data_IF_200270435608
#
_entry.id   IF_200270435608
#
_cell.length_a   1.000
_cell.length_b   1.000
_cell.length_c   1.000
_cell.angle_alpha   90.00
_cell.angle_beta   90.00
_cell.angle_gamma   90.00
#
_symmetry.space_group_name_H-M   'P 1'
#
loop_
_entity.id
_entity.type
_entity.pdbx_description
1 polymer ?
#
# COMPACT_ATOMS: atom_id res chain seq x y z
N UNK A 1 -47.91 77.85 10.99
CA UNK A 1 -48.70 76.75 10.23
C UNK A 1 -48.16 75.37 10.68
N UNK A 2 -48.97 75.37 11.95
CA UNK A 2 -49.91 74.16 12.27
C UNK A 2 -49.88 73.01 11.67
N UNK A 3 -49.92 71.52 12.49
CA UNK A 3 -50.62 71.73 13.84
C UNK A 3 -50.14 70.14 14.17
N UNK A 4 -50.42 70.52 15.54
CA UNK A 4 -50.85 69.81 16.85
C UNK A 4 -51.69 68.52 15.86
N UNK A 5 -52.19 66.83 16.55
CA UNK A 5 -52.32 66.87 17.91
C UNK A 5 -53.26 65.49 18.53
N UNK A 6 -53.39 65.39 19.79
CA UNK A 6 -54.14 64.49 20.18
C UNK A 6 -53.41 63.14 20.42
N UNK A 7 -53.67 61.89 21.90
CA UNK A 7 -54.22 62.50 22.93
C UNK A 7 -53.13 61.58 24.29
N UNK A 8 -53.65 61.69 24.91
CA UNK A 8 -53.34 61.72 26.64
C UNK A 8 -53.73 60.23 27.24
N UNK A 9 -53.77 59.80 28.43
CA UNK A 9 -54.39 58.74 29.33
C UNK A 9 -53.98 57.47 29.08
N UNK A 10 -52.99 56.72 29.36
CA UNK A 10 -53.99 55.96 31.29
C UNK A 10 -52.35 55.68 32.39
N UNK A 11 -52.72 56.04 33.33
CA UNK A 11 -52.26 55.77 34.15
C UNK A 11 -52.06 54.51 34.95
N UNK A 12 -50.63 54.27 35.67
CA UNK A 12 -50.10 53.32 36.42
C UNK A 12 -50.67 52.04 36.86
N UNK A 13 -49.72 51.21 37.12
CA UNK A 13 -49.83 49.69 37.97
C UNK A 13 -49.40 48.24 37.26
N UNK A 14 -48.01 48.25 37.34
CA UNK A 14 -47.76 46.96 37.87
C UNK A 14 -46.61 46.63 37.65
N UNK A 15 -45.66 46.56 38.85
CA UNK A 15 -44.74 45.66 39.12
C UNK A 15 -43.34 44.80 37.91
N UNK A 16 -41.96 45.00 38.70
CA UNK A 16 -41.03 44.26 38.47
C UNK A 16 -41.05 42.82 37.79
N UNK A 17 -40.20 42.58 36.88
CA UNK A 17 -39.77 40.97 36.43
C UNK A 17 -38.66 41.66 35.51
N UNK A 18 -37.01 41.41 36.71
CA UNK A 18 -35.90 41.63 35.90
C UNK A 18 -35.49 40.24 35.26
N UNK A 19 -36.09 39.86 34.17
CA UNK A 19 -35.54 38.55 33.85
C UNK A 19 -34.05 38.71 33.36
N UNK A 20 -33.46 38.01 33.99
CA UNK A 20 -31.75 37.39 34.02
C UNK A 20 -31.66 36.66 32.49
N UNK A 21 -31.38 37.12 31.77
CA UNK A 21 -30.84 36.02 30.49
C UNK A 21 -29.50 35.76 31.08
N UNK A 22 -29.74 34.09 31.24
CA UNK A 22 -28.39 33.62 32.08
C UNK A 22 -28.28 32.89 30.19
N UNK A 23 -27.45 33.75 29.60
CA UNK A 23 -26.28 33.06 28.30
C UNK A 23 -25.72 31.51 29.11
N UNK A 24 -26.88 30.44 28.91
CA UNK A 24 -25.81 29.36 28.80
C UNK A 24 -24.99 29.22 27.66
N UNK A 25 -23.46 29.16 27.82
CA UNK A 25 -22.28 28.35 27.30
C UNK A 25 -22.70 27.37 26.69
N UNK A 26 -23.81 26.36 25.77
CA UNK A 26 -23.43 25.21 25.36
C UNK A 26 -22.22 24.91 25.20
N UNK A 27 -21.52 23.89 26.08
CA UNK A 27 -20.39 23.06 25.44
C UNK A 27 -20.97 22.66 24.36
N UNK A 28 -20.03 22.46 23.60
CA UNK A 28 -20.08 21.91 22.20
C UNK A 28 -20.59 20.40 22.35
N UNK A 29 -21.41 19.89 22.51
CA UNK A 29 -21.14 18.19 22.60
C UNK A 29 -20.22 17.83 21.38
N UNK A 30 -19.22 17.38 22.35
CA UNK A 30 -17.99 16.40 21.64
C UNK A 30 -18.86 14.98 21.54
N UNK A 31 -19.16 14.65 19.99
CA UNK A 31 -19.76 13.73 19.70
C UNK A 31 -18.87 12.17 19.80
N UNK A 32 -19.59 11.75 20.84
CA UNK A 32 -19.46 10.42 21.72
C UNK A 32 -19.14 9.25 20.73
N UNK A 33 -18.00 8.57 20.94
CA UNK A 33 -18.41 7.27 20.16
C UNK A 33 -19.44 6.93 19.71
N UNK A 34 -20.15 6.28 18.78
CA UNK A 34 -21.43 5.26 19.14
C UNK A 34 -21.23 4.23 19.36
N UNK A 35 -22.09 3.17 20.19
CA UNK A 35 -22.40 2.75 20.94
C UNK A 35 -22.08 0.73 20.73
N UNK A 36 -21.88 1.00 18.86
CA UNK A 36 -21.48 0.07 18.33
C UNK A 36 -20.40 0.31 16.53
N UNK A 37 -19.63 -0.10 16.50
CA UNK A 37 -18.71 0.12 15.32
C UNK A 37 -19.50 0.16 14.35
N UNK A 38 -20.19 1.43 13.85
CA UNK A 38 -20.23 1.78 12.17
C UNK A 38 -19.21 1.69 10.92
N UNK A 39 -19.57 0.72 10.36
CA UNK A 39 -19.11 0.01 9.24
C UNK A 39 -19.15 1.02 7.90
N UNK A 40 -18.53 1.66 7.80
CA UNK A 40 -18.52 2.54 6.76
C UNK A 40 -17.90 2.57 5.19
N UNK A 41 -18.71 2.50 4.16
CA UNK A 41 -18.08 2.31 2.96
C UNK A 41 -16.94 3.13 2.65
N UNK A 42 -16.20 2.88 1.64
CA UNK A 42 -15.14 3.42 1.17
C UNK A 42 -14.77 5.16 0.73
N UNK A 43 -15.13 5.77 0.64
CA UNK A 43 -14.96 7.11 -0.45
C UNK A 43 -13.81 7.22 -1.31
N UNK A 44 -13.98 7.42 -2.79
CA UNK A 44 -12.70 7.57 -3.25
C UNK A 44 -12.11 8.83 -2.92
N UNK A 45 -10.54 9.19 -3.30
CA UNK A 45 -9.80 10.15 -2.76
C UNK A 45 -9.85 10.64 -4.29
N UNK A 46 -10.41 12.08 -3.98
CA UNK A 46 -10.17 13.12 -5.66
C UNK A 46 -8.60 13.31 -5.96
N UNK A 47 -8.75 13.06 -6.61
CA UNK A 47 -6.89 13.29 -7.50
C UNK A 47 -7.43 14.51 -8.91
N UNK A 48 -6.29 15.57 -8.75
CA UNK A 48 -6.35 16.72 -9.83
C UNK A 48 -5.62 15.59 -11.02
N UNK A 49 -4.85 14.96 -11.05
CA UNK A 49 -3.84 14.02 -11.92
C UNK A 49 -4.61 12.62 -12.13
N UNK A 50 -4.68 12.89 -13.31
CA UNK A 50 -6.57 11.28 -13.86
C UNK A 50 -5.16 10.29 -13.92
N UNK A 51 -3.53 10.08 -13.20
CA UNK A 51 -2.85 8.75 -13.86
C UNK A 51 -2.90 7.89 -12.91
N UNK A 52 -3.26 6.67 -12.78
CA UNK A 52 -3.44 5.50 -11.88
C UNK A 52 -2.23 5.06 -11.37
N UNK A 53 -2.12 5.31 -9.96
CA UNK A 53 -1.24 4.92 -9.45
C UNK A 53 -1.15 3.83 -8.62
N UNK A 54 -0.30 2.66 -9.24
CA UNK A 54 -0.13 1.37 -8.35
C UNK A 54 1.27 1.55 -7.69
N UNK A 55 1.02 0.38 -6.25
CA UNK A 55 2.26 0.01 -5.65
C UNK A 55 2.59 -1.26 -5.73
N UNK A 56 3.86 -1.47 -5.64
CA UNK A 56 4.77 -3.03 -6.06
C UNK A 56 4.49 -3.44 -4.82
N UNK A 57 3.95 -4.40 -3.36
CA UNK A 57 4.11 -4.61 -2.31
C UNK A 57 4.35 -6.19 -2.09
N UNK A 58 5.25 -6.11 -0.98
CA UNK A 58 5.79 -7.10 -0.74
C UNK A 58 5.41 -7.73 0.56
N UNK A 59 5.22 -8.94 0.21
CA UNK A 59 4.04 -9.65 1.08
C UNK A 59 4.65 -10.58 2.16
N UNK A 60 5.93 -10.63 2.56
CA UNK A 60 6.95 -11.97 2.96
C UNK A 60 7.95 -10.98 4.46
N UNK A 61 6.95 -10.45 5.19
CA UNK A 61 7.78 -10.34 5.79
C UNK A 61 7.14 -10.97 7.27
N UNK A 62 7.50 -11.63 8.30
CA UNK A 62 7.00 -12.35 9.45
C UNK A 62 7.85 -11.81 10.62
N UNK A 63 6.92 -12.16 11.54
CA UNK A 63 7.74 -12.03 12.96
C UNK A 63 7.50 -13.77 13.62
N UNK A 64 8.14 -13.78 14.75
CA UNK A 64 8.19 -14.84 15.58
C UNK A 64 6.39 -15.12 15.94
N UNK A 65 5.65 -14.23 16.06
CA UNK A 65 3.90 -14.53 15.96
C UNK A 65 3.38 -15.30 15.11
N UNK A 66 3.78 -15.03 13.96
CA UNK A 66 3.01 -15.19 12.75
C UNK A 66 3.69 -15.92 11.99
N UNK A 67 5.36 -16.26 11.73
CA UNK A 67 5.61 -17.57 11.28
C UNK A 67 5.54 -18.59 11.80
N UNK A 68 5.24 -19.82 11.24
CA UNK A 68 5.01 -21.22 11.43
C UNK A 68 6.25 -22.07 12.16
N UNK A 69 7.72 -21.70 12.65
CA UNK A 69 8.78 -21.98 13.55
C UNK A 69 8.89 -21.14 14.72
N UNK A 70 8.45 -20.07 14.66
CA UNK A 70 7.95 -19.26 15.85
C UNK A 70 9.72 -18.50 15.42
N UNK A 71 9.92 -18.30 14.19
CA UNK A 71 11.23 -17.27 14.51
C UNK A 71 10.81 -15.56 13.55
N UNK A 72 12.04 -15.08 13.37
CA UNK A 72 11.44 -13.98 12.44
C UNK A 72 12.20 -14.60 10.69
N UNK A 73 11.48 -14.06 10.36
CA UNK A 73 11.16 -14.38 8.83
C UNK A 73 12.36 -13.63 7.95
N UNK A 74 12.85 -14.87 7.01
CA UNK A 74 14.07 -14.67 6.11
C UNK A 74 13.97 -13.39 5.85
N UNK A 75 13.20 -12.46 5.25
CA UNK A 75 13.30 -10.93 5.01
C UNK A 75 13.64 -9.89 5.68
N UNK A 76 13.38 -10.39 6.99
CA UNK A 76 14.31 -9.39 8.19
C UNK A 76 15.68 -9.61 8.57
N UNK A 77 16.14 -10.96 8.11
CA UNK A 77 16.99 -11.16 9.04
C UNK A 77 18.21 -11.41 7.27
N UNK A 78 17.93 -12.11 6.59
CA UNK A 78 18.85 -12.51 5.38
C UNK A 78 19.62 -13.58 5.78
N UNK A 79 20.82 -13.55 5.72
CA UNK A 79 21.85 -14.30 6.76
C UNK A 79 22.64 -14.08 7.64
N UNK A 80 22.80 -12.63 7.25
CA UNK A 80 23.65 -12.11 8.80
C UNK A 80 22.78 -11.47 9.65
N UNK A 81 21.42 -10.76 10.07
CA UNK A 81 20.79 -10.11 10.65
C UNK A 81 20.10 -11.22 11.91
N UNK A 82 19.89 -10.90 12.97
CA UNK A 82 19.02 -11.32 13.98
C UNK A 82 18.58 -10.17 14.67
N UNK A 83 16.81 -10.27 14.50
CA UNK A 83 15.99 -9.26 14.73
C UNK A 83 15.84 -9.32 16.93
N UNK A 84 16.12 -10.29 16.89
CA UNK A 84 16.29 -10.95 18.84
C UNK A 84 17.44 -9.15 19.06
N UNK A 85 18.41 -9.56 18.34
CA UNK A 85 19.58 -8.23 18.50
C UNK A 85 18.70 -6.89 18.60
N UNK A 86 19.06 -6.33 19.84
CA UNK A 86 18.40 -4.77 19.69
C UNK A 86 19.39 -3.88 20.52
N UNK A 87 19.47 -2.95 19.97
CA UNK A 87 20.37 -2.03 20.39
C UNK A 87 20.18 -0.87 21.57
N UNK A 88 20.20 0.11 21.98
CA UNK A 88 20.08 0.68 23.37
C UNK A 88 18.93 2.00 23.19
N UNK A 89 18.57 1.74 21.43
CA UNK A 89 17.31 2.71 21.33
C UNK A 89 16.13 1.82 21.17
N UNK A 90 16.65 0.46 21.20
CA UNK A 90 15.31 -0.72 21.05
C UNK A 90 15.17 -0.90 19.93
N UNK A 91 16.26 -0.69 18.57
CA UNK A 91 15.76 -0.89 17.26
C UNK A 91 16.50 -2.68 17.45
N UNK A 92 15.70 -3.07 16.51
CA UNK A 92 16.18 -4.25 16.02
C UNK A 92 16.84 -4.34 14.70
N UNK A 93 18.16 -5.12 14.73
CA UNK A 93 19.01 -5.62 13.81
C UNK A 93 18.56 -6.50 12.89
N UNK A 94 18.17 -5.56 11.87
CA UNK A 94 17.33 -6.31 10.87
C UNK A 94 18.05 -5.96 9.43
N UNK A 95 17.99 -6.86 8.43
CA UNK A 95 18.63 -6.59 6.65
C UNK A 95 17.89 -5.51 5.57
N UNK A 96 18.40 -4.41 6.39
CA UNK A 96 18.10 -3.45 5.33
C UNK A 96 18.41 -2.06 6.22
N UNK A 97 19.06 -1.00 5.36
CA UNK A 97 19.63 0.15 5.35
C UNK A 97 19.27 0.91 5.86
N UNK A 98 17.13 0.76 6.28
CA UNK A 98 16.24 1.80 6.21
C UNK A 98 15.45 1.35 7.64
N UNK A 99 15.37 1.94 8.39
CA UNK A 99 14.10 1.31 9.56
C UNK A 99 13.09 1.20 9.11
N UNK A 100 11.72 0.95 9.11
CA UNK A 100 10.55 1.38 9.29
C UNK A 100 10.16 1.91 10.25
N UNK A 101 9.49 2.93 10.27
CA UNK A 101 8.99 3.86 11.48
C UNK A 101 8.02 3.32 12.12
N UNK A 102 7.27 2.40 11.68
CA UNK A 102 6.41 1.21 12.89
C UNK A 102 7.79 0.32 13.28
N UNK A 103 8.66 -0.29 13.08
CA UNK A 103 9.48 -0.89 12.92
C UNK A 103 9.00 -2.30 12.60
N UNK A 104 10.36 -3.39 12.42
CA UNK A 104 9.77 -4.51 11.64
C UNK A 104 8.49 -5.47 12.50
N UNK A 105 7.82 -5.93 11.41
CA UNK A 105 6.31 -6.22 11.08
C UNK A 105 6.14 -7.64 10.53
N UNK A 106 4.99 -8.00 10.98
CA UNK A 106 4.33 -9.16 10.02
C UNK A 106 3.25 -8.73 9.32
N UNK A 107 3.61 -9.09 7.86
CA UNK A 107 2.89 -8.40 6.67
C UNK A 107 1.32 -9.00 7.16
N UNK A 108 1.20 -9.89 7.99
CA UNK A 108 -0.46 -10.58 7.99
C UNK A 108 -1.00 -9.18 9.10
N UNK A 109 -0.20 -9.06 9.88
CA UNK A 109 -0.71 -7.72 11.07
C UNK A 109 -1.64 -7.31 10.64
N UNK A 110 -2.38 -7.32 11.43
CA UNK A 110 -4.43 -6.11 10.94
C UNK A 110 -3.95 -4.91 11.08
N UNK A 111 -3.17 -4.13 12.12
CA UNK A 111 -2.82 -3.21 12.45
C UNK A 111 -2.05 -2.51 11.30
N UNK A 112 -0.71 -3.50 10.97
CA UNK A 112 0.06 -2.96 10.39
C UNK A 112 -0.50 -2.73 8.62
N UNK A 113 -1.57 -3.75 7.97
CA UNK A 113 -2.49 -3.48 6.85
C UNK A 113 -3.30 -2.63 7.08
N UNK A 114 -4.19 -2.08 7.87
CA UNK A 114 -4.74 -0.89 8.12
C UNK A 114 -3.52 0.46 7.92
N UNK A 115 -2.80 0.47 8.70
CA UNK A 115 -1.72 1.40 8.63
C UNK A 115 -1.26 1.61 7.27
N UNK A 116 -0.69 0.71 6.52
CA UNK A 116 -0.01 0.81 5.46
C UNK A 116 -1.35 1.04 4.19
N UNK A 117 -2.63 0.68 3.71
CA UNK A 117 -3.84 0.91 3.07
C UNK A 117 -4.78 2.30 3.22
N UNK A 118 -4.58 2.73 4.64
CA UNK A 118 -4.74 4.31 4.77
C UNK A 118 -3.85 5.37 4.23
N UNK A 119 -2.16 4.90 4.27
CA UNK A 119 -1.61 5.80 4.04
C UNK A 119 -1.64 5.76 2.25
N UNK A 120 -1.56 4.73 1.94
CA UNK A 120 -1.80 4.49 0.33
C UNK A 120 -2.90 5.45 -0.15
N UNK A 121 -3.73 5.19 0.25
CA UNK A 121 -5.21 5.81 0.36
C UNK A 121 -5.32 7.07 0.09
N UNK A 122 -4.58 8.07 1.11
CA UNK A 122 -4.40 9.10 1.58
C UNK A 122 -3.63 10.13 1.08
N UNK A 123 -2.29 8.73 -0.38
CA UNK A 123 -1.38 9.89 -0.79
C UNK A 123 -1.69 9.28 -2.22
N UNK A 124 -3.12 9.11 -2.57
CA UNK A 124 -3.57 8.70 -4.05
C UNK A 124 -3.03 7.32 -4.71
N UNK A 125 -3.01 6.71 -4.04
CA UNK A 125 -2.65 5.19 -5.02
C UNK A 125 -3.93 4.65 -5.01
N UNK A 126 -4.65 3.98 -6.57
CA UNK A 126 -5.48 3.26 -6.99
C UNK A 126 -5.38 1.93 -6.53
N UNK A 127 -4.66 1.04 -6.88
CA UNK A 127 -4.02 -0.30 -5.74
C UNK A 127 -2.86 -1.05 -5.83
N UNK A 128 -2.90 -2.16 -5.46
CA UNK A 128 -1.68 -2.51 -5.06
C UNK A 128 -1.22 -3.93 -5.79
N UNK A 129 -0.06 -3.74 -6.43
CA UNK A 129 0.55 -5.25 -7.39
C UNK A 129 1.44 -6.05 -6.30
N UNK A 130 0.87 -7.21 -5.42
CA UNK A 130 0.95 -8.11 -5.16
C UNK A 130 2.31 -8.76 -5.78
N UNK A 131 3.89 -8.97 -5.16
CA UNK A 131 4.61 -10.27 -5.28
C UNK A 131 3.65 -11.27 -5.23
N UNK A 132 4.30 -12.74 -5.44
CA UNK A 132 3.40 -13.67 -5.67
C UNK A 132 4.23 -15.05 -6.34
N UNK A 133 4.99 -15.38 -5.16
CA UNK A 133 5.96 -16.72 -5.23
C UNK A 133 5.20 -18.15 -5.68
N UNK A 134 3.76 -18.09 -5.87
CA UNK A 134 3.10 -19.21 -6.24
C UNK A 134 2.36 -20.46 -5.19
N UNK A 135 1.94 -21.18 -5.40
CA UNK A 135 0.77 -22.04 -4.67
C UNK A 135 1.23 -23.35 -3.59
N UNK A 136 3.08 -23.53 -4.33
CA UNK A 136 3.58 -24.30 -3.56
C UNK A 136 3.77 -24.28 -2.73
N UNK A 137 3.83 -25.54 -1.68
CA UNK A 137 4.52 -25.85 -0.07
C UNK A 137 6.18 -25.72 0.06
N UNK A 138 6.55 -25.24 0.01
CA UNK A 138 7.94 -24.56 -0.17
C UNK A 138 8.40 -23.07 0.54
N UNK A 139 10.16 -23.49 1.08
CA UNK A 139 10.32 -22.38 1.82
C UNK A 139 9.31 -21.44 2.39
N UNK A 140 9.42 -19.79 1.74
CA UNK A 140 8.49 -19.09 2.73
C UNK A 140 7.10 -18.22 1.68
N UNK A 141 6.88 -19.57 0.81
CA UNK A 141 6.17 -19.20 -0.79
C UNK A 141 4.41 -19.56 0.50
N UNK A 142 4.44 -20.46 1.30
CA UNK A 142 3.15 -20.37 2.10
C UNK A 142 2.56 -18.89 2.75
N UNK A 143 3.74 -18.68 3.44
CA UNK A 143 4.24 -17.65 4.56
C UNK A 143 3.36 -16.27 3.51
N UNK A 144 4.14 -16.00 2.18
CA UNK A 144 3.83 -14.94 1.56
C UNK A 144 2.44 -14.82 0.85
N UNK A 145 1.65 -16.20 0.47
CA UNK A 145 0.62 -16.34 -0.20
C UNK A 145 -0.54 -16.23 1.59
N UNK A 146 -0.35 -16.59 2.45
CA UNK A 146 -0.71 -16.44 3.27
C UNK A 146 -1.32 -15.15 3.71
N UNK A 147 0.09 -13.98 3.50
CA UNK A 147 -0.16 -12.63 3.95
C UNK A 147 -0.21 -11.83 2.79
N UNK A 148 -0.50 -12.60 1.45
CA UNK A 148 -0.88 -11.66 0.19
C UNK A 148 -2.72 -11.68 0.75
N UNK A 149 -3.57 -12.84 1.46
CA UNK A 149 -4.42 -13.18 1.43
C UNK A 149 -5.09 -12.87 2.69
N UNK A 150 -3.87 -12.11 3.37
CA UNK A 150 -4.52 -11.45 4.82
C UNK A 150 -4.65 -10.03 4.59
N UNK A 151 -4.09 -9.11 3.48
CA UNK A 151 -4.14 -8.18 2.52
C UNK A 151 -5.14 -7.58 1.87
N UNK A 152 -5.77 -8.87 1.45
CA UNK A 152 -6.30 -8.68 -0.26
C UNK A 152 -7.94 -8.15 0.48
N UNK A 153 -8.62 -8.26 1.73
CA UNK A 153 -9.86 -8.23 1.64
C UNK A 153 -9.91 -7.11 2.49
N UNK A 154 -8.74 -5.91 3.20
CA UNK A 154 -8.58 -4.61 3.26
C UNK A 154 -8.60 -4.03 1.95
N UNK A 155 -7.90 -4.40 1.20
CA UNK A 155 -8.35 -3.47 -0.21
C UNK A 155 -9.07 -2.86 -0.68
N UNK A 156 -10.01 -3.81 -0.29
CA UNK A 156 -11.67 -3.47 -0.69
C UNK A 156 -12.13 -2.82 0.10
N UNK A 157 -12.17 -3.08 1.47
CA UNK A 157 -12.70 -2.20 2.48
C UNK A 157 -12.34 -0.65 2.74
N UNK A 158 -10.76 -0.51 2.06
CA UNK A 158 -10.17 1.00 1.73
C UNK A 158 -10.83 1.56 0.75
N UNK A 159 -11.03 0.73 -0.41
CA UNK A 159 -11.48 1.14 -1.56
C UNK A 159 -10.18 1.01 -2.66
N UNK A 160 -9.63 0.35 -2.55
CA UNK A 160 -8.47 0.41 -3.51
C UNK A 160 -8.73 -1.21 -4.40
N UNK A 161 -8.02 -1.13 -5.21
CA UNK A 161 -7.85 -2.34 -6.75
C UNK A 161 -6.50 -2.96 -6.36
N UNK A 162 -6.72 -4.42 -6.33
CA UNK A 162 -5.14 -4.94 -6.46
C UNK A 162 -5.14 -6.04 -7.76
N UNK A 163 -4.04 -6.01 -7.95
CA UNK A 163 -3.44 -7.66 -8.92
C UNK A 163 -2.56 -7.90 -8.49
N UNK A 164 -1.92 -9.10 -9.56
CA UNK A 164 -0.52 -10.25 -8.89
C UNK A 164 0.22 -9.90 -9.92
N UNK A 165 1.70 -10.02 -9.45
CA UNK A 165 3.09 -9.93 -9.93
C UNK A 165 3.18 -11.70 -9.72
N UNK A 166 3.81 -12.41 -10.36
CA UNK A 166 3.77 -13.53 -10.44
C UNK A 166 5.63 -13.33 -10.53
N UNK A 167 5.92 -14.43 -10.14
CA UNK A 167 7.41 -14.52 -10.00
C UNK A 167 7.38 -16.41 -10.65
N UNK A 168 7.85 -16.41 -11.74
CA UNK A 168 8.02 -17.82 -12.33
C UNK A 168 9.59 -18.63 -11.49
N UNK A 169 10.41 -18.32 -11.39
CA UNK A 169 11.76 -18.46 -10.78
C UNK A 169 11.84 -19.34 -9.89
N UNK A 170 10.59 -19.40 -9.11
CA UNK A 170 10.28 -20.28 -7.73
C UNK A 170 9.40 -21.66 -8.64
N UNK A 171 8.82 -21.89 -9.82
CA UNK A 171 8.88 -23.13 -10.36
C UNK A 171 10.45 -24.21 -10.59
N UNK A 172 11.23 -23.28 -10.51
CA UNK A 172 12.44 -24.16 -10.30
C UNK A 172 12.94 -24.87 -9.20
N UNK A 173 12.30 -24.13 -8.26
CA UNK A 173 12.48 -25.31 -6.88
C UNK A 173 11.49 -26.15 -6.62
N UNK A 174 10.35 -25.57 -7.20
CA UNK A 174 9.05 -26.74 -6.81
C UNK A 174 9.55 -27.94 -7.89
N UNK A 175 9.77 -27.75 -8.74
CA UNK A 175 10.22 -28.89 -9.91
C UNK A 175 11.52 -29.76 -8.93
N UNK A 176 12.34 -29.21 -8.54
CA UNK A 176 12.96 -29.75 -8.06
C UNK A 176 12.69 -30.98 -6.87
N UNK A 177 11.76 -30.55 -6.06
CA UNK A 177 11.01 -31.00 -5.14
C UNK A 177 10.18 -31.91 -5.65
N UNK A 178 9.29 -31.77 -6.88
CA UNK A 178 8.04 -32.64 -7.25
C UNK A 178 8.79 -33.16 -8.68
N UNK A 179 9.73 -33.74 -8.63
CA UNK A 179 10.27 -34.67 -9.94
C UNK A 179 9.24 -35.27 -10.80
N UNK A 180 8.34 -35.56 -10.39
CA UNK A 180 6.75 -36.34 -11.20
C UNK A 180 6.13 -35.15 -11.78
N UNK A 181 6.25 -33.64 -11.82
CA UNK A 181 5.62 -32.48 -11.92
C UNK A 181 6.42 -31.88 -12.98
N UNK A 182 5.98 -31.33 -14.31
CA UNK A 182 6.68 -31.00 -15.36
C UNK A 182 6.92 -29.29 -14.98
N UNK A 183 7.56 -28.19 -15.48
CA UNK A 183 7.42 -27.07 -14.87
C UNK A 183 6.02 -26.58 -15.14
N UNK A 184 5.83 -26.67 -16.73
CA UNK A 184 4.98 -26.28 -17.10
C UNK A 184 3.28 -26.25 -16.29
N UNK A 185 3.43 -27.99 -16.11
CA UNK A 185 2.15 -27.94 -15.30
C UNK A 185 1.72 -27.34 -13.97
N UNK A 186 3.46 -27.19 -13.44
CA UNK A 186 3.61 -25.98 -12.22
C UNK A 186 3.22 -24.90 -12.24
N UNK A 187 3.51 -24.35 -13.21
CA UNK A 187 3.03 -23.02 -13.85
C UNK A 187 1.66 -22.96 -13.95
N UNK A 188 0.86 -23.67 -14.73
CA UNK A 188 -0.09 -23.74 -15.07
C UNK A 188 -1.63 -24.21 -13.88
N UNK A 189 -0.46 -24.63 -12.91
CA UNK A 189 -2.05 -24.72 -11.23
C UNK A 189 -1.67 -23.34 -10.78
N UNK A 190 -0.60 -22.83 -10.60
CA UNK A 190 -0.52 -21.27 -9.83
C UNK A 190 -1.07 -20.44 -11.49
N UNK A 191 -1.69 -20.47 -12.33
CA UNK A 191 -2.17 -19.74 -13.13
C UNK A 191 -3.97 -20.15 -13.13
N UNK A 192 -3.98 -21.26 -13.18
CA UNK A 192 -5.64 -21.58 -12.24
C UNK A 192 -5.82 -21.39 -11.16
N UNK A 193 -4.89 -21.21 -10.23
CA UNK A 193 -5.20 -20.69 -8.91
C UNK A 193 -5.80 -19.47 -8.83
N UNK A 194 -4.85 -17.96 -9.63
CA UNK A 194 -5.14 -16.89 -9.61
C UNK A 194 -6.52 -16.58 -10.16
N UNK A 195 -6.65 -17.21 -11.63
CA UNK A 195 -8.09 -16.87 -12.05
C UNK A 195 -9.15 -17.62 -11.22
N UNK A 196 -8.52 -18.38 -10.84
CA UNK A 196 -10.27 -18.87 -9.69
C UNK A 196 -10.43 -17.99 -8.29
N UNK A 197 -9.35 -17.54 -7.84
CA UNK A 197 -9.23 -16.85 -5.95
C UNK A 197 -9.70 -15.16 -6.49
N UNK A 198 -8.70 -14.59 -7.52
CA UNK A 198 -8.59 -13.42 -7.47
C UNK A 198 -9.22 -12.70 -8.87
N UNK A 199 -9.21 -13.08 -9.66
CA UNK A 199 -9.47 -12.72 -11.22
C UNK A 199 -10.90 -12.40 -10.66
N UNK A 200 -11.99 -13.03 -10.09
CA UNK A 200 -13.30 -13.03 -9.99
C UNK A 200 -13.84 -11.73 -8.54
N UNK A 201 -12.70 -11.26 -8.03
CA UNK A 201 -12.89 -10.59 -7.10
C UNK A 201 -13.22 -8.98 -7.98
N UNK A 202 -14.07 -8.81 -7.15
CA UNK A 202 -14.51 -6.83 -7.74
C UNK A 202 -14.19 -6.08 -7.61
N UNK A 203 -13.12 -6.13 -6.92
CA UNK A 203 -11.63 -5.12 -6.82
C UNK A 203 -10.42 -5.44 -7.69
N UNK A 204 -10.54 -6.94 -8.12
CA UNK A 204 -9.53 -7.18 -9.25
C UNK A 204 -9.43 -5.88 -10.20
N UNK A 205 -7.56 -5.61 -10.08
CA UNK A 205 -7.67 -4.39 -11.01
C UNK A 205 -7.76 -5.10 -12.76
N UNK A 206 -8.86 -4.54 -13.32
CA UNK A 206 -8.72 -4.44 -14.51
C UNK A 206 -8.18 -3.55 -15.58
N UNK A 207 -7.94 -4.08 -16.75
CA UNK A 207 -7.41 -2.25 -18.01
C UNK A 207 -8.13 -3.69 -19.04
N UNK A 208 -8.74 -2.18 -19.47
CA UNK A 208 -9.82 -2.64 -20.87
C UNK A 208 -10.60 -3.89 -20.88
N UNK A 209 -11.23 -3.54 -19.66
CA UNK A 209 -12.26 -4.99 -18.65
C UNK A 209 -11.64 -6.50 -18.80
N UNK A 210 -10.01 -6.54 -18.67
CA UNK A 210 -9.25 -7.76 -18.39
C UNK A 210 -8.91 -7.56 -17.26
N UNK A 211 -8.36 -8.39 -16.68
CA UNK A 211 -7.68 -8.90 -15.26
C UNK A 211 -6.77 -8.23 -16.03
N UNK A 212 -5.17 -8.12 -15.05
CA UNK A 212 -4.21 -6.98 -15.10
C UNK A 212 -3.72 -8.48 -14.47
N UNK A 213 -2.63 -9.34 -14.81
CA UNK A 213 -1.73 -10.36 -14.68
C UNK A 213 -0.36 -9.39 -14.58
N UNK A 214 0.69 -9.38 -14.24
CA UNK A 214 1.96 -8.93 -14.32
C UNK A 214 2.77 -10.27 -13.99
N UNK A 215 4.64 -10.50 -14.47
CA UNK A 215 4.95 -11.31 -14.38
C UNK A 215 6.79 -10.51 -13.79
N UNK A 216 7.12 -10.79 -12.77
CA UNK A 216 8.31 -10.70 -12.02
C UNK A 216 9.68 -11.48 -12.65
N UNK A 217 10.00 -11.17 -13.70
CA UNK A 217 10.74 -12.28 -14.63
C UNK A 217 10.15 -12.67 -16.31
N UNK A 218 10.69 -13.29 -16.87
CA UNK A 218 11.35 -14.45 -16.46
C UNK A 218 12.63 -14.56 -16.04
N UNK A 219 12.70 -15.78 -14.61
CA UNK A 219 14.13 -16.44 -14.69
C UNK A 219 13.84 -18.01 -14.90
N UNK A 220 12.52 -18.74 -15.45
CA UNK A 220 12.73 -20.05 -15.63
C UNK A 220 12.18 -20.46 -16.82
N UNK A 221 11.13 -19.58 -17.16
CA UNK A 221 11.02 -19.86 -18.75
C UNK A 221 11.49 -18.97 -20.10
N UNK A 222 12.13 -19.57 -20.91
CA UNK A 222 13.11 -18.40 -21.66
C UNK A 222 12.15 -18.76 -23.18
N UNK A 223 11.53 -19.34 -23.19
CA UNK A 223 10.58 -20.04 -24.31
C UNK A 223 9.28 -19.24 -24.80
N UNK A 224 8.70 -18.36 -25.85
CA UNK A 224 7.81 -18.07 -26.03
C UNK A 224 6.48 -19.13 -26.65
N UNK A 225 7.01 -20.58 -26.69
CA UNK A 225 6.47 -21.93 -26.70
C UNK A 225 6.08 -21.92 -25.62
N UNK A 226 6.92 -22.83 -24.07
CA UNK A 226 6.40 -22.55 -23.14
C UNK A 226 5.39 -22.08 -22.38
N UNK A 227 5.65 -20.61 -22.97
CA UNK A 227 4.59 -19.36 -22.13
C UNK A 227 3.28 -19.45 -23.18
N UNK A 228 2.90 -19.82 -23.86
CA UNK A 228 1.83 -20.34 -24.96
C UNK A 228 0.95 -21.29 -24.07
N UNK A 229 2.06 -22.67 -23.79
CA UNK A 229 1.31 -23.85 -23.10
C UNK A 229 0.83 -24.02 -21.90
N UNK A 230 1.44 -23.12 -21.20
CA UNK A 230 1.18 -21.92 -20.02
C UNK A 230 0.03 -21.37 -19.58
N UNK A 231 -0.16 -20.33 -20.86
CA UNK A 231 -1.83 -19.90 -20.97
C UNK A 231 -2.67 -20.43 -21.96
N UNK A 232 -2.72 -21.39 -21.79
CA UNK A 232 -3.81 -22.20 -22.54
C UNK A 232 -4.89 -22.86 -21.54
N UNK A 233 -4.79 -22.61 -20.10
CA UNK A 233 -5.68 -22.59 -18.75
C UNK A 233 -6.42 -21.49 -18.62
N UNK A 234 -6.18 -20.60 -19.46
CA UNK A 234 -6.88 -19.81 -18.91
C UNK A 234 -8.41 -19.54 -20.02
N UNK A 235 -9.71 -19.43 -19.09
CA UNK A 235 -11.00 -18.90 -19.78
C UNK A 235 -10.95 -17.63 -20.87
N UNK A 236 -10.25 -17.14 -20.10
CA UNK A 236 -10.74 -15.61 -20.46
C UNK A 236 -8.74 -15.29 -20.52
N UNK A 237 -7.82 -14.67 -21.35
CA UNK A 237 -6.50 -14.31 -21.46
C UNK A 237 -6.73 -12.79 -20.52
N UNK A 238 -5.86 -13.27 -19.31
CA UNK A 238 -5.66 -11.94 -18.52
C UNK A 238 -4.67 -10.99 -19.74
N UNK A 239 -4.85 -9.35 -19.66
CA UNK A 239 -4.00 -8.80 -19.92
C UNK A 239 -2.75 -8.73 -18.97
N UNK A 240 -1.18 -8.99 -19.75
CA UNK A 240 -0.26 -9.50 -19.43
C UNK A 240 0.99 -8.49 -19.57
N UNK A 241 1.10 -7.57 -18.49
CA UNK A 241 2.46 -7.45 -18.60
C UNK A 241 3.50 -7.70 -18.21
N UNK A 242 5.29 -7.33 -18.68
CA UNK A 242 6.10 -8.42 -18.09
C UNK A 242 7.26 -7.54 -17.57
N UNK A 243 8.35 -7.64 -16.93
CA UNK A 243 9.32 -7.20 -17.05
C UNK A 243 10.41 -6.51 -17.85
N UNK A 244 10.66 -5.27 -17.38
CA UNK A 244 11.07 -4.18 -18.78
C UNK A 244 12.14 -5.16 -19.69
N UNK A 245 12.30 -5.16 -21.17
CA UNK A 245 13.41 -5.84 -21.69
C UNK A 245 12.97 -7.41 -21.81
N UNK A 246 11.74 -7.80 -21.25
CA UNK A 246 11.65 -9.51 -21.33
C UNK A 246 10.48 -9.99 -22.40
N UNK A 247 9.86 -8.76 -23.06
CA UNK A 247 9.31 -9.44 -24.01
C UNK A 247 9.14 -10.25 -24.71
N UNK A 248 10.33 -10.66 -25.48
CA UNK A 248 10.57 -11.54 -26.42
C UNK A 248 11.17 -12.63 -25.62
N UNK A 249 11.61 -13.05 -24.57
CA UNK A 249 11.54 -14.01 -24.13
C UNK A 249 9.67 -14.99 -23.83
N UNK A 250 8.39 -14.06 -23.90
CA UNK A 250 7.37 -14.42 -23.28
C UNK A 250 6.29 -14.22 -24.61
N UNK A 251 6.60 -13.71 -25.72
CA UNK A 251 6.19 -13.72 -26.91
C UNK A 251 4.67 -13.08 -26.61
N UNK A 252 3.62 -13.66 -27.89
CA UNK A 252 3.09 -12.76 -28.11
C UNK A 252 1.46 -12.85 -27.26
N UNK A 253 1.84 -13.70 -25.81
CA UNK A 253 1.12 -13.93 -25.06
C UNK A 253 0.81 -12.47 -23.95
N UNK A 254 2.20 -12.10 -24.07
CA UNK A 254 2.32 -10.40 -23.34
C UNK A 254 2.04 -9.62 -24.12
N UNK A 255 0.55 -8.67 -23.74
CA UNK A 255 0.49 -7.50 -24.04
C UNK A 255 1.17 -6.09 -24.16
N UNK A 256 2.23 -6.09 -23.14
CA UNK A 256 3.74 -5.11 -23.40
C UNK A 256 4.42 -5.16 -21.58
N UNK A 257 5.01 -4.39 -21.55
CA UNK A 257 6.67 -4.50 -20.25
C UNK A 257 5.41 -3.20 -18.96
N UNK A 258 6.46 -3.33 -18.30
CA UNK A 258 6.48 -2.49 -16.94
C UNK A 258 7.75 -2.03 -16.75
N UNK A 259 7.95 -1.00 -16.16
CA UNK A 259 9.44 -1.04 -15.82
C UNK A 259 9.80 -1.32 -14.49
N UNK A 260 10.81 -1.39 -14.23
CA UNK A 260 11.32 -1.95 -12.61
C UNK A 260 13.02 -0.94 -12.97
N UNK A 261 13.67 -1.09 -11.24
CA UNK A 261 14.72 0.09 -11.31
C UNK A 261 15.89 -1.13 -11.66
N UNK A 262 16.50 -0.94 -12.33
CA UNK A 262 17.91 -1.76 -12.68
C UNK A 262 18.93 -0.53 -13.55
N UNK A 263 20.28 -0.97 -14.08
CA UNK A 263 21.18 0.27 -14.17
C UNK A 263 21.00 1.01 -16.09
N UNK A 264 19.86 0.44 -16.40
CA UNK A 264 19.56 0.63 -17.79
C UNK A 264 19.27 2.45 -17.72
N UNK A 265 19.36 2.70 -18.68
CA UNK A 265 18.96 4.39 -19.20
C UNK A 265 17.27 4.60 -19.32
N UNK A 266 17.04 4.86 -18.46
CA UNK A 266 15.51 5.38 -18.86
C UNK A 266 14.95 5.87 -19.85
N UNK A 267 15.65 6.84 -20.52
CA UNK A 267 15.03 7.26 -21.89
C UNK A 267 15.25 5.61 -22.69
N UNK A 268 16.22 5.02 -22.79
CA UNK A 268 16.14 3.42 -23.79
C UNK A 268 15.02 2.35 -23.14
N UNK A 269 14.54 2.60 -21.74
CA UNK A 269 13.60 2.18 -21.20
C UNK A 269 12.07 2.63 -21.92
N UNK A 270 11.93 4.44 -21.94
CA UNK A 270 10.62 4.57 -22.29
C UNK A 270 10.59 4.76 -24.30
N UNK A 271 11.81 4.34 -24.61
CA UNK A 271 11.61 4.31 -26.12
C UNK A 271 11.38 2.82 -26.05
N UNK A 272 12.00 1.68 -25.71
CA UNK A 272 11.55 0.56 -25.78
C UNK A 272 9.37 0.73 -25.14
N UNK A 273 8.98 1.14 -24.18
CA UNK A 273 7.79 0.91 -23.50
C UNK A 273 6.87 1.40 -25.12
N UNK A 274 6.81 2.39 -25.12
CA UNK A 274 6.40 3.07 -26.12
C UNK A 274 6.00 2.41 -27.86
N UNK A 275 6.53 1.06 -28.18
CA UNK A 275 6.10 0.13 -28.82
C UNK A 275 5.08 -1.02 -28.57
N UNK A 276 4.59 -0.66 -27.20
CA UNK A 276 3.79 -1.66 -26.92
C UNK A 276 2.31 -1.04 -26.82
N UNK A 277 1.06 -1.87 -26.93
CA UNK A 277 -0.09 -0.85 -26.71
C UNK A 277 -0.26 -0.74 -25.22
N UNK A 278 0.02 -1.37 -24.35
CA UNK A 278 -0.06 -1.71 -22.59
C UNK A 278 1.31 -1.58 -22.42
N UNK A 279 1.07 -0.37 -21.65
CA UNK A 279 2.63 -0.38 -20.83
C UNK A 279 2.47 0.62 -20.12
N UNK A 280 3.38 0.13 -18.80
CA UNK A 280 3.33 1.02 -17.33
C UNK A 280 4.95 1.37 -16.97
N UNK A 281 4.90 2.58 -16.10
CA UNK A 281 6.29 3.52 -16.18
C UNK A 281 6.37 3.19 -14.84
N UNK A 282 7.29 3.45 -14.34
CA UNK A 282 7.65 3.13 -12.95
C UNK A 282 8.46 4.01 -12.19
N UNK A 283 7.93 4.47 -10.80
CA UNK A 283 9.26 5.15 -10.06
C UNK A 283 9.16 4.60 -8.48
N UNK A 284 10.69 4.84 -8.45
CA UNK A 284 11.12 4.34 -6.77
C UNK A 284 12.44 5.43 -6.34
N UNK A 285 12.13 5.46 -5.00
CA UNK A 285 12.45 6.66 -4.27
C UNK A 285 14.70 6.78 -4.79
N UNK A 286 14.64 5.65 -4.57
CA UNK A 286 15.97 5.24 -4.97
C UNK A 286 16.15 3.79 -4.76
N UNK A 287 18.20 3.28 -4.62
CA UNK A 287 18.33 1.94 -4.71
C UNK A 287 19.72 1.64 -3.97
N UNK A 288 19.70 1.24 -2.92
CA UNK A 288 21.03 1.17 -2.31
C UNK A 288 20.61 -0.81 -1.51
N UNK A 289 20.48 -1.53 -2.55
CA UNK A 289 20.44 -3.05 -1.93
C UNK A 289 21.66 -3.38 -0.15
N UNK A 290 20.44 -4.22 0.13
CA UNK A 290 21.87 -5.20 1.48
C UNK A 290 22.27 -6.21 1.32
N UNK A 291 22.35 -7.17 0.07
CA UNK A 291 22.21 -8.09 -0.56
C UNK A 291 23.44 -8.74 -0.01
N UNK A 292 24.14 -7.76 -0.13
CA UNK A 292 25.99 -8.09 0.18
C UNK A 292 26.25 -8.36 1.83
N UNK A 293 25.87 -7.17 2.25
CA UNK A 293 25.93 -6.98 3.97
C UNK A 293 25.00 -8.04 4.57
N UNK A 294 23.74 -8.42 3.80
CA UNK A 294 23.27 -9.98 4.15
C UNK A 294 23.40 -11.00 3.86
N UNK A 295 24.67 -11.34 3.23
CA UNK A 295 25.31 -12.28 2.88
C UNK A 295 24.42 -13.33 1.76
N UNK A 296 23.38 -12.56 0.86
CA UNK A 296 22.96 -13.03 -0.68
C UNK A 296 23.00 -12.76 -1.74
N UNK A 297 24.24 -12.57 -1.49
CA UNK A 297 25.69 -12.91 -3.20
C UNK A 297 26.37 -11.14 -3.03
N UNK A 298 26.31 -10.65 -4.14
CA UNK A 298 27.72 -9.57 -4.23
C UNK A 298 27.12 -7.86 -4.06
N UNK A 299 25.43 -7.93 -4.00
CA UNK A 299 24.61 -7.17 -4.67
C UNK A 299 24.47 -6.98 -6.32
N UNK A 300 23.89 -5.97 -6.33
CA UNK A 300 23.19 -5.25 -8.19
C UNK A 300 24.20 -4.84 -8.73
N UNK A 301 25.33 -4.35 -7.70
CA UNK A 301 26.49 -3.52 -8.43
C UNK A 301 26.09 -2.01 -9.05
N UNK A 302 25.20 -1.33 -8.40
CA UNK A 302 24.50 -0.25 -8.82
C UNK A 302 23.80 0.40 -8.10
N UNK A 303 23.80 1.56 -7.62
CA UNK A 303 22.72 2.61 -6.69
C UNK A 303 21.94 4.35 -7.24
N UNK A 304 21.16 3.97 -6.43
CA UNK A 304 20.40 4.94 -7.25
C UNK A 304 20.35 6.31 -5.92
N UNK A 305 20.77 7.59 -5.89
CA UNK A 305 20.97 8.23 -4.06
C UNK A 305 18.98 9.00 -4.60
N UNK A 306 18.48 8.49 -2.94
CA UNK A 306 17.15 9.15 -3.13
C UNK A 306 17.00 10.76 -2.69
N UNK A 307 18.04 11.81 -3.25
CA UNK A 307 18.28 13.01 -3.35
C UNK A 307 16.85 13.44 -2.64
N UNK A 308 16.62 13.47 -1.04
CA UNK A 308 15.48 13.93 -0.52
C UNK A 308 14.42 13.90 -1.27
N UNK A 309 13.73 12.84 -1.83
CA UNK A 309 12.67 12.42 -2.75
C UNK A 309 12.66 13.26 -4.01
N UNK A 310 13.76 13.74 -4.52
CA UNK A 310 13.84 14.37 -5.87
C UNK A 310 14.02 12.87 -7.17
N UNK A 311 14.64 11.99 -6.97
CA UNK A 311 15.12 11.21 -7.63
C UNK A 311 13.29 10.09 -8.41
N UNK A 312 12.79 10.05 -6.89
CA UNK A 312 11.16 9.43 -6.97
C UNK A 312 10.53 10.42 -7.31
N UNK A 313 10.57 11.95 -7.51
CA UNK A 313 9.56 12.93 -8.24
C UNK A 313 9.72 12.49 -9.92
N UNK A 314 11.47 13.46 -9.79
CA UNK A 314 11.80 13.10 -11.86
C UNK A 314 11.63 11.84 -12.11
N UNK A 315 11.23 10.39 -11.75
CA UNK A 315 10.42 9.51 -12.40
C UNK A 315 9.13 9.44 -12.53
N UNK A 316 8.83 10.48 -11.56
CA UNK A 316 7.05 10.61 -11.81
C UNK A 316 6.81 11.58 -12.93
N UNK A 317 7.66 12.44 -12.86
CA UNK A 317 7.49 14.12 -13.99
C UNK A 317 7.77 13.34 -15.22
N UNK A 318 9.02 12.15 -15.69
CA UNK A 318 9.00 10.96 -16.65
C UNK A 318 7.69 10.76 -17.19
N UNK A 319 6.99 9.93 -16.30
CA UNK A 319 5.75 9.21 -16.72
C UNK A 319 4.86 9.94 -17.71
N UNK A 320 4.73 11.54 -16.31
CA UNK A 320 4.04 12.47 -17.73
C UNK A 320 4.28 12.72 -18.74
N UNK A 321 5.62 13.09 -19.04
CA UNK A 321 6.12 13.53 -20.33
C UNK A 321 6.45 12.48 -21.24
N UNK A 322 5.99 11.11 -21.06
CA UNK A 322 6.01 10.39 -21.67
C UNK A 322 5.12 9.55 -22.03
N UNK A 323 3.72 10.06 -21.65
CA UNK A 323 1.85 9.78 -21.70
C UNK A 323 1.45 9.08 -20.92
N UNK A 324 2.32 8.42 -20.11
CA UNK A 324 1.63 7.17 -19.19
C UNK A 324 0.51 7.39 -18.91
N UNK A 325 -0.23 6.49 -18.87
CA UNK A 325 -2.00 6.61 -18.28
C UNK A 325 -1.28 5.62 -16.91
N UNK A 326 -0.62 4.58 -16.49
CA UNK A 326 -0.47 3.93 -15.42
C UNK A 326 0.87 3.86 -14.91
N UNK A 327 0.78 4.07 -13.84
CA UNK A 327 2.33 4.30 -12.97
C UNK A 327 2.59 3.22 -11.83
N UNK A 328 3.79 2.33 -11.85
CA UNK A 328 3.75 1.80 -10.60
C UNK A 328 4.84 2.32 -9.50
N UNK A 329 4.89 2.26 -8.47
CA UNK A 329 5.50 2.70 -7.24
C UNK A 329 6.51 1.68 -6.97
N UNK A 330 7.76 1.74 -6.98
CA UNK A 330 8.75 0.64 -6.63
C UNK A 330 9.62 1.01 -5.80
N UNK A 331 9.28 0.67 -4.30
CA UNK A 331 7.90 -0.63 -3.62
C UNK A 331 7.11 0.17 -2.81
N UNK A 332 6.07 -0.25 -2.03
CA UNK A 332 5.38 -0.01 -0.62
C UNK A 332 7.17 -0.27 0.30
N UNK A 333 7.30 -1.52 0.22
CA UNK A 333 8.37 -2.46 1.17
C UNK A 333 9.16 -3.04 1.24
N UNK A 334 10.04 -2.88 -0.29
CA UNK A 334 11.04 -3.88 -0.07
C UNK A 334 12.34 -3.01 0.34
N UNK A 335 12.81 -3.32 2.05
CA UNK A 335 13.61 -3.13 2.73
C UNK A 335 15.36 -3.69 1.70
N UNK A 336 14.90 -5.03 1.35
CA UNK A 336 16.42 -5.46 0.48
C UNK A 336 16.79 -4.70 -0.09
N UNK A 337 15.88 -4.31 -1.00
CA UNK A 337 16.28 -3.67 -2.54
C UNK A 337 16.77 -1.99 -2.19
N UNK A 338 16.28 -1.05 -0.78
CA UNK A 338 16.27 0.00 -0.57
C UNK A 338 15.46 0.77 -1.10
N UNK A 339 14.02 0.37 -1.73
CA UNK A 339 12.92 0.83 -2.74
C UNK A 339 12.17 1.58 -2.24
N UNK A 340 11.66 1.04 -0.88
CA UNK A 340 10.48 1.44 0.15
C UNK A 340 10.30 3.01 -0.06
N UNK A 341 8.83 3.46 -0.61
CA UNK A 341 8.21 4.78 -0.06
C UNK A 341 7.40 4.41 1.10
N UNK A 342 7.14 3.13 2.34
CA UNK A 342 6.79 3.13 3.28
C UNK A 342 7.51 3.77 3.87
N UNK A 343 6.62 4.98 4.92
CA UNK A 343 7.65 5.68 5.78
C UNK A 343 8.42 5.11 6.72
N UNK A 344 9.96 5.23 6.90
CA UNK A 344 11.12 4.91 7.88
C UNK A 344 11.55 6.09 8.64
N UNK A 345 12.16 6.02 9.40
CA UNK A 345 13.17 6.99 10.59
C UNK A 345 13.88 7.52 9.53
N UNK A 346 14.68 7.28 8.60
CA UNK A 346 15.44 8.25 7.77
C UNK A 346 14.75 9.41 7.00
N UNK A 347 13.53 8.38 6.25
CA UNK A 347 12.70 9.61 5.13
C UNK A 347 11.16 10.19 6.06
N UNK A 348 10.94 9.47 6.78
CA UNK A 348 9.74 10.24 7.54
C UNK A 348 8.41 9.47 6.53
N UNK A 349 7.56 11.15 6.33
CA UNK A 349 6.77 10.68 5.06
C UNK A 349 7.03 11.41 3.87
N UNK A 350 8.37 11.48 3.53
CA UNK A 350 8.62 12.26 2.40
C UNK A 350 8.07 11.88 1.02
N UNK A 351 8.42 10.75 0.75
CA UNK A 351 7.90 9.94 -0.65
C UNK A 351 6.36 10.34 -0.85
N UNK A 352 5.62 9.73 0.51
CA UNK A 352 4.31 10.17 0.79
C UNK A 352 4.51 11.50 0.56
N UNK A 353 4.38 12.85 1.13
CA UNK A 353 4.20 14.05 0.27
C UNK A 353 4.52 14.27 -0.63
N UNK A 354 5.75 13.84 -2.15
CA UNK A 354 5.81 14.11 -2.97
C UNK A 354 4.83 13.04 -3.76
N UNK A 355 4.27 12.18 -3.26
CA UNK A 355 3.06 11.10 -3.90
C UNK A 355 1.70 11.76 -3.59
N UNK A 356 1.60 12.77 -2.73
CA UNK A 356 0.43 13.65 -2.57
C UNK A 356 0.55 14.94 -3.18
N UNK A 357 1.46 15.58 -3.55
CA UNK A 357 2.12 16.32 -4.24
C UNK A 357 1.57 16.10 -5.95
N UNK A 358 2.35 15.07 -6.64
CA UNK A 358 1.98 14.29 -7.91
C UNK A 358 1.05 14.04 -7.91
N UNK A 359 0.26 13.35 -7.34
CA UNK A 359 -1.61 13.09 -7.65
C UNK A 359 -2.34 13.97 -7.22
N UNK A 360 -1.98 15.46 -6.49
CA UNK A 360 -2.84 16.58 -6.24
C UNK A 360 -4.24 16.13 -5.52
N UNK A 361 -3.85 15.29 -4.29
CA UNK A 361 -4.98 15.29 -3.62
C UNK A 361 -4.86 16.42 -2.46
N UNK A 362 -5.80 16.40 -1.31
CA UNK A 362 -6.14 17.76 -0.93
C UNK A 362 -5.33 17.22 0.63
N UNK A 363 -4.91 16.04 1.00
CA UNK A 363 -4.64 15.91 2.02
C UNK A 363 -2.97 15.77 2.14
N UNK A 364 -2.81 16.01 3.54
CA UNK A 364 -1.24 16.35 3.54
C UNK A 364 -0.38 15.75 4.34
N UNK A 365 0.54 15.76 5.29
CA UNK A 365 1.14 15.06 5.82
C UNK A 365 0.49 15.02 7.37
N UNK A 366 -0.28 15.96 7.49
CA UNK A 366 -1.22 16.25 8.77
C UNK A 366 -1.94 14.86 9.06
N UNK A 367 -2.27 14.14 7.74
CA UNK A 367 -3.56 12.99 7.34
C UNK A 367 -2.24 11.75 7.83
N UNK A 368 -0.94 11.85 6.80
CA UNK A 368 -0.31 10.75 7.16
C UNK A 368 0.09 10.41 8.34
N UNK A 369 0.46 11.64 9.34
CA UNK A 369 0.75 11.66 10.62
C UNK A 369 -0.37 10.99 11.44
N UNK A 370 -1.81 11.22 11.46
CA UNK A 370 -2.80 10.97 11.86
C UNK A 370 -3.00 9.51 11.73
N UNK A 371 -2.63 8.65 10.83
CA UNK A 371 -2.83 7.47 10.09
C UNK A 371 -1.68 7.00 11.52
N UNK A 372 -0.64 7.37 11.52
CA UNK A 372 0.16 6.69 12.14
C UNK A 372 0.33 6.69 13.74
N UNK A 373 -0.13 7.39 14.18
CA UNK A 373 -1.31 7.70 15.56
C UNK A 373 -1.96 6.99 15.93
N UNK A 374 -2.64 6.65 14.80
CA UNK A 374 -3.60 5.54 14.84
C UNK A 374 -3.21 4.00 15.21
N UNK A 375 -2.22 4.04 14.48
CA UNK A 375 -1.18 2.24 14.67
C UNK A 375 -0.62 3.06 15.79
N UNK A 376 -0.51 3.49 16.14
CA UNK A 376 0.09 3.76 17.92
C UNK A 376 -0.41 3.46 18.67
N UNK A 377 -1.72 4.15 18.57
CA UNK A 377 -2.66 3.92 19.45
C UNK A 377 -3.20 2.50 20.18
N UNK A 378 -3.35 1.54 18.43
CA UNK A 378 -3.68 0.33 18.55
C UNK A 378 -2.65 -0.89 18.94
N UNK A 379 -1.35 0.16 19.12
CA UNK A 379 -0.45 -0.95 19.55
C UNK A 379 -0.38 -0.96 21.31
N UNK A 380 -0.34 0.42 22.08
CA UNK A 380 -0.38 1.04 22.76
C UNK A 380 -1.55 0.39 23.54
N UNK A 381 -2.85 0.60 23.18
CA UNK A 381 -4.08 0.03 23.67
C UNK A 381 -4.55 -1.56 23.34
N UNK A 382 -3.53 -2.35 22.69
CA UNK A 382 -4.01 -3.47 22.86
C UNK A 382 -5.02 -4.48 23.47
N UNK A 383 -4.76 -4.51 24.88
CA UNK A 383 -5.77 -4.91 25.78
C UNK A 383 -7.23 -4.03 26.09
N UNK A 384 -6.66 -2.89 25.79
CA UNK A 384 -8.09 -2.61 26.20
C UNK A 384 -8.84 -2.35 25.31
N UNK A 385 -10.16 -2.83 25.18
CA UNK A 385 -11.07 -3.50 24.11
C UNK A 385 -11.95 -2.26 23.67
N UNK A 386 -12.46 -1.57 24.79
CA UNK A 386 -13.53 -0.07 24.30
C UNK A 386 -12.93 0.66 23.24
N UNK A 387 -11.54 1.48 23.68
CA UNK A 387 -10.24 1.62 22.91
C UNK A 387 -10.49 0.73 22.10
N UNK A 388 -10.02 -0.24 21.75
CA UNK A 388 -10.07 -0.78 20.10
C UNK A 388 -11.42 -0.72 19.34
N UNK A 389 -12.34 -0.87 19.84
CA UNK A 389 -13.59 -0.26 19.35
C UNK A 389 -13.95 1.18 19.01
N UNK A 390 -13.09 2.19 19.74
CA UNK A 390 -13.17 3.62 18.98
C UNK A 390 -12.06 4.13 18.25
N UNK A 391 -10.94 2.87 18.23
CA UNK A 391 -9.90 2.54 17.13
C UNK A 391 -10.32 2.22 15.76
N UNK A 392 -11.53 1.68 16.04
CA UNK A 392 -12.07 0.65 14.79
C UNK A 392 -13.29 1.63 14.03
N UNK A 393 -13.96 2.62 14.77
CA UNK A 393 -14.46 3.45 14.36
C UNK A 393 -13.96 4.48 13.84
N UNK A 394 -12.57 5.17 14.46
CA UNK A 394 -11.33 6.00 13.52
C UNK A 394 -11.49 5.58 12.20
N UNK A 395 -10.53 4.39 12.17
CA UNK A 395 -10.33 3.68 10.87
C UNK A 395 -11.40 3.90 9.73
N UNK A 396 -12.81 3.66 10.23
CA UNK A 396 -14.13 3.53 9.24
C UNK A 396 -14.42 5.00 9.10
N UNK A 397 -14.13 5.90 9.53
CA UNK A 397 -13.99 7.66 9.43
C UNK A 397 -12.65 7.49 8.57
N UNK A 398 -11.55 7.13 8.62
CA UNK A 398 -10.45 7.55 7.82
C UNK A 398 -10.77 6.66 6.45
N UNK A 399 -11.41 5.56 6.52
CA UNK A 399 -12.30 5.16 4.82
C UNK A 399 -12.75 5.79 4.41
N UNK A 400 -14.30 6.25 5.08
CA UNK A 400 -14.67 7.29 4.66
C UNK A 400 -14.63 9.00 4.42
N UNK A 401 -13.29 9.10 4.54
CA UNK A 401 -12.63 10.36 4.20
C UNK A 401 -13.52 11.48 5.90
N UNK A 402 -13.63 11.31 6.65
CA UNK A 402 -14.18 11.61 7.58
C UNK A 402 -13.20 12.07 8.48
N UNK A 403 -11.61 12.64 8.05
CA UNK A 403 -10.68 13.08 8.41
C UNK A 403 -10.73 13.37 10.54
N UNK A 404 -11.72 14.77 10.37
CA UNK A 404 -12.12 15.82 11.80
C UNK A 404 -12.85 14.46 13.05
N UNK A 405 -13.72 13.65 11.95
CA UNK A 405 -14.11 12.32 13.75
C UNK A 405 -12.66 11.49 13.65
N UNK A 406 -12.15 11.15 13.07
CA UNK A 406 -11.34 10.37 13.14
C UNK A 406 -10.34 10.70 13.85
N UNK A 407 -10.11 11.64 13.58
CA UNK A 407 -8.57 12.92 14.46
C UNK A 407 -9.47 12.90 15.98
N UNK A 408 -10.94 13.28 16.42
CA UNK A 408 -11.64 13.58 17.94
C UNK A 408 -11.56 12.59 18.57
N UNK A 409 -11.51 11.37 17.70
CA UNK A 409 -11.19 9.77 18.78
C UNK A 409 -9.93 9.69 18.86
N UNK A 410 -9.07 9.60 17.79
CA UNK A 410 -7.63 9.96 18.62
C UNK A 410 -6.89 10.68 19.74
N UNK A 411 -7.23 11.68 19.21
CA UNK A 411 -7.33 12.89 20.32
C UNK A 411 -7.63 12.89 21.70
N UNK A 412 -8.48 12.20 21.97
CA UNK A 412 -8.96 12.24 22.75
C UNK A 412 -8.60 10.86 23.90
N UNK A 413 -7.94 10.00 23.09
CA UNK A 413 -7.70 8.68 23.40
C UNK A 413 -6.24 8.73 24.16
N UNK A 414 -5.70 9.70 23.45
CA UNK A 414 -4.15 10.78 23.82
C UNK A 414 -4.42 11.38 24.71
N UNK A 415 -5.12 12.24 25.07
CA UNK A 415 -5.52 12.95 25.95
C UNK A 415 -6.22 11.97 27.58
N UNK A 416 -6.65 11.10 27.35
CA UNK A 416 -7.33 9.97 28.38
C UNK A 416 -6.40 9.36 29.14
N UNK A 417 -5.30 9.64 28.91
CA UNK A 417 -3.76 8.26 29.13
C UNK A 417 -2.74 9.09 30.18
#
# INVERSE_FOLDING_TARGET
>A
MHMERVCRYFRNVFFLMMAMLMVACGKKNDPTPPDSVQVLKPVAVAKSNSMKIYVHYMPWFETPQTSADGKWGIHWCMATCNPDVTDTSGRRQIASWFYPLIGPYASSDRDVIEYHLLLMKYAGVDGILFDWYGSNELYDYPAILKNTESVIPFTAKVGLSFAIVYEDRTIKSAAEANPDIDGISLAQQDMDYIQRNYFIASNYLRIDNQPLLMLFGPEYFHSSTQWKEIWDVFQQNPLFLVLNGKYAEVGSVASGEYLWVDAGSVVDKYARLKTFSHWMAGSYPGFKDYYKEGGWGNGLGFTYEYNDGRTFQSLLEKAVENGSKYVQLITWNDFGEGTMIEPTLEFGFTFLERLQEFTGVAYTRNELQLIYRLFVLRKKMATNAEAQKQLNQAFYYLVALRVDEARHIIESLEEGN
#
